data_IF_816081653430
#
_entry.id   IF_816081653430
#
_cell.length_a   1.000
_cell.length_b   1.000
_cell.length_c   1.000
_cell.angle_alpha   90.00
_cell.angle_beta   90.00
_cell.angle_gamma   90.00
#
_symmetry.space_group_name_H-M   'P 1'
#
loop_
_entity.id
_entity.type
_entity.pdbx_description
1 polymer ?
#
# COMPACT_ATOMS: atom_id res chain seq x y z
N UNK A 1 16.19 -17.15 17.70
CA UNK A 1 15.71 -16.28 17.30
C UNK A 1 16.37 -16.07 16.27
N UNK A 2 16.23 -16.10 14.82
CA UNK A 2 16.94 -15.66 13.52
C UNK A 2 16.37 -14.19 13.55
N UNK A 3 18.13 -12.86 13.74
CA UNK A 3 17.69 -11.86 13.69
C UNK A 3 16.81 -11.06 12.23
N UNK A 4 16.36 -11.67 10.96
CA UNK A 4 15.73 -11.48 9.65
C UNK A 4 14.22 -11.71 10.56
N UNK A 5 13.64 -13.06 11.55
CA UNK A 5 12.66 -13.30 11.85
C UNK A 5 11.82 -12.19 12.91
N UNK A 6 12.66 -11.70 14.16
CA UNK A 6 12.74 -10.97 15.72
C UNK A 6 12.56 -9.63 14.75
N UNK A 7 13.15 -9.09 13.41
CA UNK A 7 12.75 -7.57 12.38
C UNK A 7 11.54 -7.75 12.21
N UNK A 8 10.80 -9.41 11.67
CA UNK A 8 9.95 -9.37 10.79
C UNK A 8 8.78 -8.84 11.75
N UNK A 9 8.74 -9.35 13.05
CA UNK A 9 7.55 -9.80 14.31
C UNK A 9 7.63 -7.99 14.83
N UNK A 10 8.64 -7.22 14.77
CA UNK A 10 8.65 -6.12 15.44
C UNK A 10 7.79 -5.65 14.71
N UNK A 11 8.36 -5.19 12.99
CA UNK A 11 7.52 -4.46 12.36
C UNK A 11 5.81 -4.81 12.05
N UNK A 12 5.93 -5.79 12.33
CA UNK A 12 4.33 -6.47 12.51
C UNK A 12 3.95 -6.46 13.28
N UNK A 13 4.61 -6.12 14.52
CA UNK A 13 3.59 -5.79 15.80
C UNK A 13 3.68 -4.13 16.02
N UNK A 14 4.28 -3.57 15.27
CA UNK A 14 4.48 -1.72 15.51
C UNK A 14 3.20 -1.39 14.29
N UNK A 15 2.88 -2.38 12.89
CA UNK A 15 2.21 -1.59 11.98
C UNK A 15 0.57 -2.52 12.58
N UNK A 16 0.60 -3.71 13.55
CA UNK A 16 -0.65 -4.09 14.24
C UNK A 16 -0.96 -2.96 15.31
N UNK A 17 -0.23 -2.29 15.96
CA UNK A 17 -0.68 -1.78 16.88
C UNK A 17 -0.66 0.11 16.21
N UNK A 18 -0.20 0.34 15.19
CA UNK A 18 -0.56 1.33 14.51
C UNK A 18 -2.34 1.45 13.94
N UNK A 19 -2.69 0.23 12.97
CA UNK A 19 -3.92 -0.23 12.68
C UNK A 19 -4.70 -0.26 13.85
N UNK A 20 -4.43 -0.64 15.00
CA UNK A 20 -5.86 -0.72 16.37
C UNK A 20 -5.83 0.55 16.30
N UNK A 21 -4.57 1.90 16.86
CA UNK A 21 -5.02 2.21 17.72
C UNK A 21 -5.27 3.70 16.58
N UNK A 22 -4.81 3.93 15.71
CA UNK A 22 -5.84 4.76 14.64
C UNK A 22 -5.96 4.16 13.14
N UNK A 23 -7.36 3.45 13.49
CA UNK A 23 -7.91 2.80 12.39
C UNK A 23 -8.53 3.87 11.51
N UNK A 24 -8.72 4.93 11.14
CA UNK A 24 -8.91 5.39 10.10
C UNK A 24 -7.39 6.00 9.56
N UNK A 25 -6.70 6.74 9.75
CA UNK A 25 -5.36 7.12 9.64
C UNK A 25 -4.75 6.20 8.67
N UNK A 26 -4.61 4.28 9.26
CA UNK A 26 -4.78 3.30 8.44
C UNK A 26 -5.20 3.09 7.32
N UNK A 27 -6.72 3.18 7.13
CA UNK A 27 -7.58 2.98 6.04
C UNK A 27 -7.25 4.38 5.58
N UNK A 28 -7.18 5.25 5.45
CA UNK A 28 -6.87 6.46 4.60
C UNK A 28 -5.26 5.95 3.81
N UNK A 29 -4.51 5.47 4.41
CA UNK A 29 -3.11 5.23 3.97
C UNK A 29 -3.15 4.15 2.93
N UNK A 30 -3.91 2.91 3.17
CA UNK A 30 -3.90 1.82 2.23
C UNK A 30 -5.10 2.44 1.17
N UNK A 31 -6.14 3.26 1.33
CA UNK A 31 -6.87 4.32 0.33
C UNK A 31 -6.03 4.61 -0.85
N UNK A 32 -5.00 5.13 -0.20
CA UNK A 32 -4.41 6.20 -0.99
C UNK A 32 -3.29 5.74 -2.01
N UNK A 33 -2.69 4.02 -1.13
CA UNK A 33 -2.28 3.14 -2.68
C UNK A 33 -2.73 2.84 -3.47
N UNK A 34 -4.24 2.75 -3.26
CA UNK A 34 -4.54 1.58 -4.12
C UNK A 34 -5.07 2.96 -5.31
N UNK A 35 -5.41 4.22 -4.75
CA UNK A 35 -5.54 5.37 -5.65
C UNK A 35 -4.61 5.56 -6.53
N UNK A 36 -3.29 5.90 -5.92
CA UNK A 36 -1.86 5.74 -6.94
C UNK A 36 -2.01 4.80 -8.04
N UNK A 37 -2.10 2.99 -7.12
CA UNK A 37 -1.95 2.02 -8.10
C UNK A 37 -3.23 2.34 -9.33
N UNK A 38 -4.75 2.89 -9.15
CA UNK A 38 -5.75 3.07 -10.01
C UNK A 38 -5.70 4.17 -11.16
N UNK A 39 -4.38 5.39 -10.63
CA UNK A 39 -4.19 6.32 -11.33
C UNK A 39 -3.45 5.58 -12.21
N UNK A 40 -2.17 5.23 -11.70
CA UNK A 40 -1.32 4.03 -13.18
C UNK A 40 -1.58 3.77 -13.65
N UNK A 41 -2.94 2.78 -13.18
CA UNK A 41 -3.29 1.56 -14.56
C UNK A 41 -4.24 2.97 -15.65
N UNK A 42 -4.90 3.93 -15.19
CA UNK A 42 -5.68 4.75 -15.83
C UNK A 42 -4.70 5.27 -17.08
N UNK A 43 -3.42 5.74 -16.57
CA UNK A 43 -2.31 6.42 -17.37
C UNK A 43 -2.23 5.37 -18.61
N UNK A 44 -1.30 3.73 -17.72
CA UNK A 44 -0.74 2.80 -18.57
C UNK A 44 -2.15 2.75 -19.78
N UNK A 45 -3.66 2.24 -19.71
CA UNK A 45 -4.54 2.02 -20.51
C UNK A 45 -4.67 3.56 -21.18
N UNK A 46 -4.27 4.78 -20.35
CA UNK A 46 -4.86 5.64 -21.57
C UNK A 46 -3.68 5.89 -22.84
N UNK A 47 -2.20 5.29 -22.44
CA UNK A 47 -1.41 5.55 -23.24
C UNK A 47 -1.18 4.44 -24.30
N UNK A 48 -2.02 3.07 -23.98
CA UNK A 48 -2.35 2.09 -24.99
C UNK A 48 -3.45 2.19 -25.94
N UNK A 49 -4.49 2.96 -25.50
CA UNK A 49 -5.62 3.47 -26.18
C UNK A 49 -5.05 4.66 -27.32
N UNK A 50 -4.05 5.44 -27.25
CA UNK A 50 -3.23 6.56 -27.59
C UNK A 50 -2.41 5.68 -28.49
N UNK A 51 -2.16 4.62 -28.54
CA UNK A 51 -0.70 4.26 -29.25
C UNK A 51 -0.99 3.24 -30.44
N UNK A 52 -3.20 2.99 -30.48
CA UNK A 52 -3.37 2.02 -31.02
C UNK A 52 -4.54 2.83 -32.18
N UNK A 53 -5.14 4.24 -31.74
CA UNK A 53 -5.87 5.04 -32.13
C UNK A 53 -5.81 5.27 -33.58
#
# INVERSE_FOLDING_TARGET
MDAKKAAILVVVAISLFYVITQPTAAADAVQGIFGWLRDGAEAIITFLKNLFA
#
